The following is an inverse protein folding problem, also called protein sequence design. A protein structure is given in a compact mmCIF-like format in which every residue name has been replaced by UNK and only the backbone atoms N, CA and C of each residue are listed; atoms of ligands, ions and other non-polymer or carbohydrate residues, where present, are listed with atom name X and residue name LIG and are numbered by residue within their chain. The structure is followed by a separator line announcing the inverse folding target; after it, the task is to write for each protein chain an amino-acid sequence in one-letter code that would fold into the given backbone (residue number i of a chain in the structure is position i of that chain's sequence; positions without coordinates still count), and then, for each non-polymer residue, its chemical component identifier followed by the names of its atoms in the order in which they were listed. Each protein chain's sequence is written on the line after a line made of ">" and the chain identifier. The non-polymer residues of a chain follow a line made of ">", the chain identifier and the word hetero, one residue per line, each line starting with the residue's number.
data_IF_503696006959
#
_entry.id   IF_503696006959
#
_cell.length_a   1.000
_cell.length_b   1.000
_cell.length_c   1.000
_cell.angle_alpha   90.00
_cell.angle_beta   90.00
_cell.angle_gamma   90.00
#
_symmetry.space_group_name_H-M   'P 1'
#
loop_
_entity.id
_entity.type
_entity.pdbx_description
1 polymer ?
#
# COMPACT_ATOMS: atom_id res chain seq x y z
N UNK A 1 17.30 -0.98 -3.12
CA UNK A 1 16.31 -1.38 -4.00
C UNK A 1 16.47 -1.54 -5.80
N UNK A 2 17.07 -0.26 -6.06
CA UNK A 2 17.07 -0.42 -7.35
C UNK A 2 18.24 -1.54 -8.22
N UNK A 3 19.20 -2.10 -7.48
CA UNK A 3 19.73 -2.87 -7.81
C UNK A 3 19.06 -4.52 -8.12
N UNK A 4 17.98 -4.50 -8.10
CA UNK A 4 17.04 -5.53 -7.72
C UNK A 4 17.03 -6.33 -6.71
N UNK A 5 16.98 -5.62 -5.34
CA UNK A 5 16.81 -6.43 -4.12
C UNK A 5 15.23 -6.12 -4.03
N UNK A 6 15.16 -7.52 -3.57
CA UNK A 6 13.78 -7.85 -3.18
C UNK A 6 12.76 -6.92 -1.89
N UNK A 7 14.19 -7.47 -0.92
CA UNK A 7 13.76 -6.87 0.62
C UNK A 7 15.07 -6.31 0.99
N UNK A 8 14.38 -5.66 1.94
CA UNK A 8 15.81 -5.39 2.87
C UNK A 8 15.63 -5.77 4.25
N UNK A 9 16.33 -6.10 4.91
CA UNK A 9 16.17 -6.68 6.38
C UNK A 9 17.28 -6.25 7.46
N UNK A 10 17.44 -6.27 8.55
CA UNK A 10 18.64 -5.98 9.27
C UNK A 10 18.82 -7.52 9.77
N UNK A 11 19.93 -7.91 10.63
CA UNK A 11 20.71 -8.82 10.88
C UNK A 11 19.69 -8.99 12.42
N UNK A 12 19.49 -10.23 12.20
CA UNK A 12 18.68 -10.95 13.65
C UNK A 12 19.17 -10.88 14.16
N UNK A 13 18.16 -11.02 15.97
CA UNK A 13 19.08 -10.74 17.15
C UNK A 13 19.41 -12.57 17.35
N UNK A 14 20.39 -12.18 17.91
CA UNK A 14 21.59 -13.92 18.52
C UNK A 14 20.15 -14.66 19.43
N UNK A 15 20.63 -16.15 19.23
CA UNK A 15 20.00 -16.92 20.66
C UNK A 15 20.04 -16.25 22.35
N UNK A 16 19.43 -16.17 22.54
CA UNK A 16 19.58 -16.36 24.07
C UNK A 16 18.19 -14.43 23.98
N UNK A 17 18.04 -13.96 23.05
CA UNK A 17 17.56 -12.57 23.04
C UNK A 17 16.12 -12.48 23.24
N UNK A 18 15.49 -12.26 24.00
CA UNK A 18 14.15 -12.31 24.09
C UNK A 18 13.32 -12.08 22.99
N UNK A 19 13.41 -11.34 21.92
CA UNK A 19 12.84 -11.56 20.38
C UNK A 19 13.82 -12.66 19.24
N UNK A 20 14.11 -13.03 19.92
CA UNK A 20 14.71 -14.38 18.79
C UNK A 20 14.12 -15.22 18.07
N UNK A 21 13.06 -15.63 19.08
CA UNK A 21 12.12 -16.73 18.13
C UNK A 21 11.35 -15.98 17.67
N UNK A 22 10.77 -14.74 17.91
CA UNK A 22 9.61 -14.28 16.65
C UNK A 22 10.78 -14.07 15.51
N UNK A 23 11.60 -13.10 15.50
CA UNK A 23 12.28 -12.35 14.82
C UNK A 23 13.17 -13.60 13.34
N UNK A 24 13.04 -14.92 14.48
CA UNK A 24 13.75 -15.91 13.36
C UNK A 24 12.73 -16.25 12.41
N UNK A 25 11.19 -16.49 13.25
CA UNK A 25 10.18 -16.80 12.59
C UNK A 25 9.51 -16.40 11.45
N UNK A 26 9.57 -14.91 11.65
CA UNK A 26 9.56 -13.81 10.96
C UNK A 26 10.36 -13.93 9.26
N UNK A 27 11.62 -13.99 9.72
CA UNK A 27 12.67 -14.47 8.52
C UNK A 27 12.79 -15.73 8.27
N UNK A 28 12.34 -16.97 8.48
CA UNK A 28 12.03 -18.10 8.23
C UNK A 28 11.11 -18.28 6.84
N UNK A 29 9.69 -17.71 7.62
CA UNK A 29 8.47 -17.31 6.63
C UNK A 29 8.75 -16.30 5.59
N UNK A 30 9.63 -15.28 5.50
CA UNK A 30 10.13 -14.47 4.72
C UNK A 30 10.84 -15.01 3.67
N UNK A 31 11.78 -15.99 4.19
CA UNK A 31 12.91 -16.38 2.91
C UNK A 31 11.64 -17.69 2.40
N UNK A 32 11.09 -18.49 2.86
CA UNK A 32 10.14 -18.96 2.24
C UNK A 32 9.46 -18.98 1.33
N UNK A 33 8.46 -17.81 1.53
CA UNK A 33 8.14 -16.74 0.83
C UNK A 33 9.10 -16.58 -0.81
N UNK A 34 9.69 -15.86 -0.33
CA UNK A 34 11.36 -15.57 -0.63
C UNK A 34 11.85 -16.52 -2.02
N UNK A 35 11.98 -17.82 -1.70
CA UNK A 35 12.23 -18.83 -2.44
C UNK A 35 11.69 -19.37 -3.51
N UNK A 36 9.97 -19.04 -3.30
CA UNK A 36 8.82 -19.32 -4.48
C UNK A 36 9.22 -17.75 -5.46
N UNK A 37 9.50 -17.05 -5.24
CA UNK A 37 9.43 -16.01 -6.09
C UNK A 37 10.62 -16.46 -7.46
N UNK A 38 10.05 -16.31 -8.88
CA UNK A 38 10.91 -16.74 -9.50
C UNK A 38 11.71 -15.17 -10.00
N UNK A 39 12.93 -15.27 -9.59
CA UNK A 39 13.81 -14.17 -10.03
C UNK A 39 13.99 -13.97 -11.69
N UNK A 40 13.61 -12.97 -12.42
CA UNK A 40 13.66 -12.90 -13.92
C UNK A 40 14.81 -12.22 -13.83
N UNK A 41 15.79 -12.45 -14.03
CA UNK A 41 17.49 -12.62 -14.37
C UNK A 41 16.97 -10.78 -15.27
N UNK A 42 16.96 -9.49 -14.77
CA UNK A 42 16.89 -8.57 -15.56
C UNK A 42 17.10 -8.65 -17.02
N UNK A 43 15.88 -9.08 -17.93
CA UNK A 43 15.95 -8.46 -19.32
C UNK A 43 15.46 -7.33 -19.12
N UNK A 44 16.83 -6.38 -20.15
CA UNK A 44 16.41 -5.17 -19.92
C UNK A 44 15.24 -5.05 -21.56
N UNK A 45 13.85 -4.39 -20.83
CA UNK A 45 12.69 -4.32 -21.73
C UNK A 45 12.77 -3.24 -22.01
N UNK A 46 13.71 -3.23 -23.01
CA UNK A 46 13.90 -1.95 -24.22
C UNK A 46 12.56 -1.71 -24.23
N UNK A 47 11.97 0.15 -24.31
CA UNK A 47 11.02 0.87 -24.32
C UNK A 47 10.07 0.07 -25.42
N UNK A 48 8.70 0.41 -25.49
CA UNK A 48 7.93 0.00 -26.56
C UNK A 48 6.92 -1.34 -26.33
N UNK A 49 5.95 -0.81 -25.37
CA UNK A 49 4.66 -1.42 -24.88
C UNK A 49 3.68 -1.06 -24.52
N UNK A 50 3.73 0.44 -24.89
CA UNK A 50 2.35 1.40 -24.39
C UNK A 50 1.22 0.09 -24.23
N UNK A 51 0.68 -0.76 -23.19
CA UNK A 51 -0.64 -0.96 -23.04
C UNK A 51 -1.14 -0.30 -23.44
N UNK A 52 -2.06 -0.90 -24.33
CA UNK A 52 -2.93 -0.30 -25.17
C UNK A 52 -4.10 -0.02 -23.81
N UNK A 53 -4.51 1.32 -23.55
CA UNK A 53 -6.11 1.30 -22.51
C UNK A 53 -7.02 0.82 -23.11
N UNK A 54 -7.29 -0.45 -22.37
CA UNK A 54 -8.34 -1.72 -23.19
C UNK A 54 -9.21 -0.54 -22.50
N UNK A 55 -10.17 -0.09 -23.13
CA UNK A 55 -11.67 0.26 -22.46
C UNK A 55 -12.73 -0.65 -21.81
N UNK A 56 -12.36 -1.78 -22.16
CA UNK A 56 -13.14 -2.58 -20.88
C UNK A 56 -12.63 -2.92 -18.92
N UNK A 57 -12.38 -1.62 -19.08
CA UNK A 57 -11.87 -1.65 -16.94
C UNK A 57 -13.32 -1.62 -16.96
N UNK A 58 -14.54 -1.82 -17.08
CA UNK A 58 -15.64 -1.72 -16.50
C UNK A 58 -16.19 -3.24 -16.45
N UNK A 59 -16.02 -4.03 -16.96
CA UNK A 59 -16.75 -5.37 -17.24
C UNK A 59 -16.97 -6.44 -15.70
N UNK A 60 -16.62 -5.84 -15.02
CA UNK A 60 -16.60 -6.55 -14.01
C UNK A 60 -16.66 -5.68 -12.65
N UNK A 61 -17.41 -4.80 -12.31
CA UNK A 61 -17.68 -4.09 -10.95
C UNK A 61 -18.34 -5.19 -10.11
N UNK A 62 -17.82 -6.02 -8.77
CA UNK A 62 -18.86 -6.22 -8.17
C UNK A 62 -19.04 -5.47 -7.21
N UNK A 63 -20.98 -5.13 -7.40
CA UNK A 63 -21.43 -4.74 -6.16
C UNK A 63 -21.14 -5.04 -4.79
N UNK A 64 -21.04 -4.26 -3.39
CA UNK A 64 -20.99 -2.86 -3.32
C UNK A 64 -20.30 -1.89 -3.85
N UNK A 65 -19.62 -1.92 -4.64
CA UNK A 65 -17.92 -0.64 -5.07
C UNK A 65 -19.02 0.52 -6.08
N UNK A 66 -18.17 1.47 -5.83
CA UNK A 66 -18.07 2.72 -6.15
C UNK A 66 -19.93 3.34 -5.92
N UNK A 67 -19.78 3.34 -4.12
CA UNK A 67 -21.31 4.06 -4.15
C UNK A 67 -20.90 5.51 -3.96
N UNK A 68 -19.81 5.89 -3.51
CA UNK A 68 -19.67 7.49 -3.37
C UNK A 68 -19.72 8.24 -4.28
N UNK A 69 -20.19 9.59 -4.30
CA UNK A 69 -20.33 10.43 -4.86
C UNK A 69 -19.37 11.97 -4.90
N UNK A 70 -18.26 11.28 -4.27
CA UNK A 70 -16.89 11.65 -4.29
C UNK A 70 -15.92 11.06 -3.41
N UNK A 71 -14.43 11.05 -3.61
CA UNK A 71 -13.61 10.91 -2.74
C UNK A 71 -12.91 11.73 -1.58
N UNK A 72 -12.36 11.64 -0.69
CA UNK A 72 -11.93 12.34 0.32
C UNK A 72 -10.47 11.61 0.67
N UNK A 73 -10.13 10.94 0.19
CA UNK A 73 -9.13 10.11 1.08
C UNK A 73 -8.38 8.41 0.12
N UNK A 74 -6.77 8.64 -0.34
CA UNK A 74 -6.38 7.79 -0.49
C UNK A 74 -5.96 6.64 0.05
N UNK A 75 -5.96 5.72 0.48
CA UNK A 75 -5.03 4.80 1.25
C UNK A 75 -4.58 3.22 0.68
N UNK A 76 -3.33 3.41 1.03
CA UNK A 76 -2.36 2.32 0.32
C UNK A 76 -1.76 1.42 1.57
N UNK A 77 -1.69 -0.21 0.94
CA UNK A 77 -0.87 -0.59 2.16
C UNK A 77 -0.38 -1.70 0.98
N UNK A 78 1.00 -1.99 1.53
CA UNK A 78 2.17 -3.23 0.86
C UNK A 78 3.18 -3.55 1.76
N UNK A 79 3.76 -4.13 1.13
CA UNK A 79 5.23 -5.19 1.73
C UNK A 79 6.18 -5.11 0.68
N UNK A 80 6.59 -6.59 0.99
CA UNK A 80 7.45 -7.25 -0.24
C UNK A 80 7.07 -6.83 -1.53
N UNK A 81 8.13 -5.95 -2.25
CA UNK A 81 7.78 -5.52 -3.53
C UNK A 81 6.56 -4.12 -3.79
N UNK A 82 6.07 -4.07 -2.72
CA UNK A 82 5.66 -2.35 -2.28
C UNK A 82 6.42 -1.16 -2.69
N UNK A 83 7.71 -1.26 -2.79
CA UNK A 83 8.69 0.14 -3.00
C UNK A 83 8.00 0.50 -4.37
N UNK A 84 8.77 -0.31 -5.02
CA UNK A 84 8.35 -0.39 -6.63
C UNK A 84 6.76 0.22 -7.19
N UNK A 85 6.24 -0.47 -6.72
CA UNK A 85 4.51 -0.69 -7.00
C UNK A 85 3.78 1.31 -6.44
N UNK A 86 4.54 1.28 -5.37
CA UNK A 86 4.17 2.35 -4.61
C UNK A 86 5.00 3.62 -5.50
N UNK A 87 6.14 3.34 -5.75
CA UNK A 87 7.00 4.58 -6.58
C UNK A 87 5.90 4.78 -8.14
N UNK A 88 5.73 3.89 -8.85
CA UNK A 88 4.96 3.52 -9.62
C UNK A 88 3.70 4.26 -9.84
N UNK A 89 3.14 3.79 -8.54
CA UNK A 89 1.45 4.82 -8.36
C UNK A 89 2.03 6.59 -7.73
N UNK A 90 2.47 6.59 -7.27
CA UNK A 90 3.02 8.23 -6.45
C UNK A 90 3.21 9.20 -7.66
N UNK A 91 4.53 8.66 -8.72
CA UNK A 91 5.35 9.27 -9.74
C UNK A 91 4.05 8.97 -10.99
N UNK A 92 2.80 8.54 -11.16
CA UNK A 92 2.05 8.17 -11.60
C UNK A 92 0.64 8.98 -11.56
N UNK A 93 0.60 9.45 -10.14
CA UNK A 93 -0.31 10.38 -9.96
C UNK A 93 -0.30 11.69 -10.30
N UNK A 94 -1.73 12.44 -10.84
CA UNK A 94 -1.70 13.61 -10.78
C UNK A 94 -0.80 15.17 -9.77
N UNK A 95 -0.59 15.56 -9.69
CA UNK A 95 0.42 16.57 -9.18
C UNK A 95 -0.62 17.86 -8.09
N UNK A 96 -2.03 17.39 -8.66
CA UNK A 96 -2.71 18.50 -8.06
C UNK A 96 -4.20 17.49 -8.09
N UNK A 97 -3.73 16.14 -7.33
CA UNK A 97 -5.03 15.46 -7.05
C UNK A 97 -5.48 16.11 -5.85
N UNK A 98 -7.08 16.18 -5.84
CA UNK A 98 -7.72 17.14 -4.67
C UNK A 98 -7.90 15.98 -3.01
N UNK A 99 -7.13 15.10 -2.96
CA UNK A 99 -7.48 14.56 -1.84
C UNK A 99 -5.71 14.17 -1.22
N UNK A 100 -5.63 14.19 0.04
CA UNK A 100 -4.29 13.46 0.52
C UNK A 100 -4.67 12.06 0.29
N UNK A 101 -2.63 11.47 0.68
CA UNK A 101 -2.78 9.37 0.28
C UNK A 101 -1.88 9.78 1.51
N UNK A 102 -2.27 8.45 2.07
CA UNK A 102 -1.79 7.77 3.33
C UNK A 102 -1.31 6.45 3.04
N UNK A 103 -0.05 5.92 3.50
CA UNK A 103 0.59 4.88 2.70
C UNK A 103 1.45 4.26 4.01
N UNK A 104 0.96 2.93 3.95
CA UNK A 104 1.22 1.94 5.15
C UNK A 104 2.22 1.22 4.20
N UNK A 105 3.51 1.31 4.05
CA UNK A 105 4.51 0.17 3.90
C UNK A 105 5.38 -0.76 4.75
N UNK A 106 5.46 -2.17 4.52
CA UNK A 106 6.15 -2.64 5.67
C UNK A 106 7.40 -2.60 5.71
N UNK A 107 8.34 -1.91 6.19
CA UNK A 107 9.68 -1.93 6.06
C UNK A 107 9.98 -1.48 7.34
N UNK A 108 11.28 -1.89 7.90
CA UNK A 108 11.88 -2.05 8.95
C UNK A 108 12.11 -0.30 9.14
N UNK A 109 12.31 -0.15 10.50
CA UNK A 109 12.19 1.49 10.93
C UNK A 109 13.12 2.14 10.97
N UNK A 110 14.09 1.20 10.54
CA UNK A 110 15.74 2.11 10.42
C UNK A 110 15.55 2.38 8.71
N UNK A 111 14.70 2.15 8.14
CA UNK A 111 14.75 2.14 6.58
C UNK A 111 13.55 3.27 5.96
N UNK A 112 12.67 3.58 7.11
CA UNK A 112 11.35 4.60 6.96
C UNK A 112 12.11 5.45 6.44
N UNK A 113 12.69 6.65 6.79
CA UNK A 113 13.41 7.64 6.39
C UNK A 113 13.94 7.57 4.84
N UNK A 114 14.96 6.83 4.78
CA UNK A 114 15.42 6.76 3.59
C UNK A 114 14.71 6.19 2.44
N UNK A 115 13.81 5.84 2.61
CA UNK A 115 12.29 5.18 1.91
C UNK A 115 11.74 6.22 1.44
N UNK A 116 11.32 7.23 2.23
CA UNK A 116 11.12 8.40 2.30
C UNK A 116 11.75 9.18 1.45
N UNK A 117 12.83 9.44 1.46
CA UNK A 117 13.53 10.36 0.74
C UNK A 117 14.03 9.76 -1.05
N UNK A 118 14.27 8.32 -1.34
CA UNK A 118 13.86 7.83 -2.42
C UNK A 118 12.56 7.89 -2.88
N UNK A 119 11.53 8.10 -2.38
CA UNK A 119 10.23 8.44 -3.12
C UNK A 119 10.57 9.94 -3.46
N UNK A 120 10.83 10.93 -2.49
CA UNK A 120 10.75 12.77 -3.04
C UNK A 120 11.58 12.73 -4.04
N UNK A 121 12.87 11.60 -4.21
CA UNK A 121 13.22 12.19 -5.84
C UNK A 121 12.62 11.40 -6.77
N UNK A 122 11.61 10.90 -6.60
CA UNK A 122 11.03 10.39 -7.72
C UNK A 122 8.98 10.61 -7.75
N UNK A 123 8.93 10.86 -6.95
CA UNK A 123 7.66 11.01 -6.94
C UNK A 123 6.87 12.18 -6.95
N UNK A 124 5.07 12.36 -7.94
CA UNK A 124 4.68 13.68 -8.68
C UNK A 124 3.87 14.91 -7.09
N UNK A 125 4.16 14.00 -6.19
CA UNK A 125 3.34 14.36 -4.94
C UNK A 125 4.68 15.12 -3.99
N UNK A 126 4.62 15.60 -3.14
CA UNK A 126 5.22 15.84 -1.88
C UNK A 126 5.17 14.70 -0.73
N UNK A 127 6.25 14.12 0.15
CA UNK A 127 6.62 13.16 0.51
C UNK A 127 6.72 13.32 1.67
N UNK A 128 5.77 13.39 2.42
CA UNK A 128 5.66 13.32 4.54
C UNK A 128 6.13 11.86 5.39
N UNK A 129 6.94 12.31 6.15
CA UNK A 129 6.25 11.54 7.52
C UNK A 129 5.74 12.18 8.01
N UNK A 130 4.63 11.26 8.92
CA UNK A 130 3.70 11.82 9.62
C UNK A 130 4.33 12.25 10.98
N UNK A 131 3.86 13.48 11.06
CA UNK A 131 3.76 13.88 12.89
C UNK A 131 2.76 13.62 13.13
N UNK A 132 2.76 13.24 14.83
CA UNK A 132 1.37 13.34 15.49
C UNK A 132 0.00 14.69 15.69
N UNK A 133 -0.89 14.51 15.55
CA UNK A 133 -1.94 15.42 15.22
C UNK A 133 -1.96 16.23 13.48
N UNK A 134 -1.20 15.82 13.10
CA UNK A 134 -0.66 16.66 11.63
C UNK A 134 -2.01 16.44 10.26
N UNK A 135 -2.24 18.16 10.10
CA UNK A 135 -3.20 18.49 9.55
C UNK A 135 -2.65 17.61 7.82
N UNK A 136 -3.71 16.85 7.40
CA UNK A 136 -3.33 16.45 6.26
C UNK A 136 -3.98 17.20 4.35
N UNK A 137 -2.61 17.80 3.53
CA UNK A 137 -2.69 18.28 2.43
C UNK A 137 -2.91 17.61 1.38
N UNK A 138 -4.25 17.95 0.66
CA UNK A 138 -4.76 17.11 -0.54
C UNK A 138 -3.23 17.35 -1.23
N UNK A 139 -3.18 16.50 -2.67
CA UNK A 139 -2.06 16.34 -3.01
C UNK A 139 -0.55 15.74 -2.44
N UNK A 140 -0.71 15.46 -0.95
CA UNK A 140 0.27 15.02 -0.49
C UNK A 140 0.59 13.58 0.11
N UNK A 141 1.64 13.00 -0.09
CA UNK A 141 1.51 11.70 0.25
C UNK A 141 2.16 11.76 1.57
N UNK A 142 1.58 10.65 3.13
CA UNK A 142 2.01 10.67 4.04
C UNK A 142 2.40 9.41 4.78
N UNK A 143 3.53 9.36 5.41
CA UNK A 143 4.22 7.77 5.92
C UNK A 143 3.86 7.34 7.38
N UNK A 144 3.94 7.08 8.09
CA UNK A 144 4.40 6.56 9.19
C UNK A 144 5.96 6.57 9.22
N UNK A 145 5.63 7.23 11.04
CA UNK A 145 7.59 7.26 10.99
C UNK A 145 7.73 5.40 11.70
N UNK A 146 9.21 5.25 11.72
CA UNK A 146 9.38 3.86 12.07
C UNK A 146 8.50 3.38 13.09
N UNK A 147 8.55 2.20 13.21
CA UNK A 147 7.79 1.30 14.44
C UNK A 147 6.39 2.27 15.31
N UNK A 148 5.60 2.78 14.47
CA UNK A 148 4.43 3.67 15.01
C UNK A 148 3.29 3.51 13.86
N UNK A 149 1.87 3.28 14.28
CA UNK A 149 0.87 2.95 13.29
C UNK A 149 0.62 4.74 12.93
N UNK A 150 0.08 4.92 11.40
CA UNK A 150 -0.52 6.10 10.99
C UNK A 150 -1.93 5.60 11.25
N UNK A 151 -2.83 6.76 11.84
CA UNK A 151 -4.27 6.62 11.99
C UNK A 151 -4.64 8.40 11.82
N UNK A 152 -5.89 7.70 11.11
CA UNK A 152 -7.07 9.14 10.80
C UNK A 152 -7.56 9.62 11.62
N UNK A 153 -8.01 10.26 12.37
CA UNK A 153 -8.57 10.75 13.56
C UNK A 153 -10.00 11.84 13.00
N UNK A 154 -9.91 12.68 11.82
CA UNK A 154 -10.57 13.02 11.00
C UNK A 154 -10.57 13.21 9.28
N UNK A 155 -11.35 13.65 9.31
CA UNK A 155 -11.03 14.36 7.70
C UNK A 155 -10.04 15.14 7.50
N UNK A 156 -9.77 15.52 7.71
CA UNK A 156 -8.32 16.46 7.94
C UNK A 156 -7.28 16.51 8.91
N UNK A 157 -7.32 15.28 9.67
CA UNK A 157 -6.46 15.05 10.86
C UNK A 157 -5.66 13.54 10.64
N UNK A 158 -4.47 13.46 10.78
CA UNK A 158 -4.20 12.13 10.74
C UNK A 158 -3.03 12.10 12.38
N UNK A 159 -3.01 11.17 13.14
CA UNK A 159 -1.89 10.92 14.11
C UNK A 159 -1.01 9.90 13.86
N UNK A 160 0.16 9.48 14.31
CA UNK A 160 0.52 8.54 15.04
C UNK A 160 0.15 8.13 16.31
N UNK A 161 0.51 6.68 16.00
CA UNK A 161 0.12 6.08 17.82
C UNK A 161 0.93 4.85 17.99
N UNK A 162 1.56 5.02 19.59
CA UNK A 162 2.39 4.10 20.12
C UNK A 162 1.99 2.49 20.44
N UNK A 163 0.70 2.17 19.73
CA UNK A 163 -0.23 1.45 20.20
C UNK A 163 0.50 -0.08 20.31
N UNK A 164 -0.12 -0.98 20.76
CA UNK A 164 0.75 -2.85 20.36
C UNK A 164 0.74 -3.04 18.50
N UNK A 165 1.64 -3.41 18.24
CA UNK A 165 1.77 -3.96 16.96
C UNK A 165 0.26 -5.34 16.47
N UNK A 166 -0.40 -4.65 15.43
CA UNK A 166 -1.57 -5.40 15.02
C UNK A 166 -1.11 -6.67 14.37
N UNK A 167 -1.62 -7.90 14.77
CA UNK A 167 -1.08 -9.09 14.20
C UNK A 167 0.65 -8.99 14.13
N UNK A 168 1.09 -8.39 14.60
CA UNK A 168 2.96 -8.67 14.77
C UNK A 168 3.26 -7.65 14.27
N UNK A 169 2.64 -6.70 13.40
CA UNK A 169 3.20 -5.75 12.33
C UNK A 169 2.72 -4.30 12.86
N UNK A 170 4.03 -3.14 12.66
CA UNK A 170 3.97 -2.07 13.46
C UNK A 170 4.94 -1.60 12.33
N UNK A 171 4.30 -0.19 11.31
CA UNK A 171 2.72 0.26 11.25
C UNK A 171 2.05 -1.27 10.48
N UNK A 172 1.23 -0.86 10.56
CA UNK A 172 -0.06 -2.00 10.16
C UNK A 172 -0.90 -1.06 9.16
N UNK A 173 -1.46 -1.91 7.62
CA UNK A 173 -2.10 -1.10 6.72
C UNK A 173 -3.71 -1.23 7.65
N UNK A 174 -3.88 -2.54 8.67
CA UNK A 174 -5.43 -2.51 8.79
C UNK A 174 -5.21 -1.83 9.91
N UNK A 175 -4.45 -1.13 10.57
CA UNK A 175 -4.95 0.76 11.16
C UNK A 175 -5.33 1.41 10.62
N UNK A 176 -4.47 1.64 9.62
CA UNK A 176 -4.75 2.77 8.05
C UNK A 176 -6.34 2.74 8.28
N UNK A 177 -6.06 1.63 7.56
CA UNK A 177 -7.81 1.17 6.59
C UNK A 177 -9.18 1.19 7.62
N UNK A 178 -8.79 0.68 8.88
CA UNK A 178 -9.95 0.65 9.72
C UNK A 178 -10.26 1.92 10.64
N UNK A 179 -9.29 3.01 10.82
CA UNK A 179 -9.37 4.13 10.62
C UNK A 179 -9.88 5.15 9.41
N UNK A 180 -9.49 4.86 8.17
CA UNK A 180 -10.31 5.38 7.06
C UNK A 180 -11.42 5.06 7.46
N UNK A 181 -12.30 3.61 7.63
CA UNK A 181 -13.57 2.92 7.16
C UNK A 181 -14.04 3.74 8.81
N UNK A 182 -13.85 4.33 9.63
CA UNK A 182 -14.35 5.07 10.80
C UNK A 182 -14.46 6.57 10.31
N UNK A 183 -13.69 7.14 9.49
CA UNK A 183 -13.63 8.53 9.23
C UNK A 183 -14.28 8.69 8.01
N UNK A 184 -14.20 8.28 6.99
CA UNK A 184 -15.13 8.33 5.56
C UNK A 184 -15.67 6.92 4.89
N UNK A 185 -16.31 6.34 5.82
CA UNK A 185 -16.58 5.71 4.91
C UNK A 185 -17.04 5.09 3.44
N UNK A 186 -17.86 5.59 2.75
CA UNK A 186 -17.33 4.95 1.17
C UNK A 186 -16.55 5.56 0.70
N UNK A 187 -16.27 7.53 1.04
CA UNK A 187 -15.40 8.05 0.11
C UNK A 187 -13.92 7.80 0.33
N UNK A 188 -13.65 6.57 0.26
CA UNK A 188 -12.31 6.19 0.02
C UNK A 188 -11.88 5.39 -0.85
N UNK A 189 -10.77 5.75 -1.53
CA UNK A 189 -10.03 4.69 -2.31
C UNK A 189 -9.14 4.34 -1.66
N UNK A 190 -9.10 2.98 -1.48
CA UNK A 190 -8.44 1.86 -0.81
C UNK A 190 -7.53 1.24 -1.62
N UNK A 191 -6.24 0.69 -1.50
CA UNK A 191 -5.47 0.00 -2.23
C UNK A 191 -4.39 -0.78 -1.35
N UNK A 192 -4.46 -2.61 -1.95
CA UNK A 192 -3.74 -3.29 -1.38
C UNK A 192 -2.92 -3.76 -2.81
N UNK A 193 -1.20 -3.24 -2.42
CA UNK A 193 -0.19 -3.54 -3.33
C UNK A 193 0.63 -5.31 -2.86
N UNK A 194 1.39 -5.45 -3.71
CA UNK A 194 2.04 -6.14 -3.44
C UNK A 194 2.98 -6.59 -1.70
N UNK A 195 3.16 -8.12 -1.61
CA UNK A 195 3.28 -7.91 -0.14
C UNK A 195 3.19 -9.25 0.67
N UNK A 196 3.74 -9.76 1.39
CA UNK A 196 3.46 -11.46 2.02
C UNK A 196 2.42 -11.23 3.30
N UNK A 197 1.81 -11.42 3.43
CA UNK A 197 0.84 -12.12 4.98
C UNK A 197 -0.26 -11.44 4.22
N UNK A 198 -1.13 -11.16 5.12
CA UNK A 198 -3.09 -10.87 5.21
C UNK A 198 -3.35 -9.62 5.91
N UNK A 199 -2.44 -8.41 6.31
CA UNK A 199 -2.43 -6.98 6.75
C UNK A 199 -3.32 -6.99 5.78
N UNK A 200 -4.56 -5.95 6.35
CA UNK A 200 -5.44 -4.93 5.68
C UNK A 200 -6.35 -5.41 4.85
N UNK A 201 -6.47 -7.08 4.84
CA UNK A 201 -7.19 -7.74 3.78
C UNK A 201 -8.98 -7.50 4.23
N UNK A 202 -8.89 -7.94 5.31
CA UNK A 202 -10.20 -7.94 6.61
C UNK A 202 -10.74 -6.25 6.48
N UNK A 203 -10.16 -5.39 6.38
CA UNK A 203 -10.12 -3.92 6.73
C UNK A 203 -10.65 -2.91 5.02
N UNK A 204 -9.52 -3.83 4.00
CA UNK A 204 -10.27 -3.95 2.38
C UNK A 204 -11.80 -4.45 2.65
N UNK A 205 -11.97 -5.48 3.14
CA UNK A 205 -13.19 -6.02 2.78
C UNK A 205 -14.14 -5.21 3.37
N UNK A 206 -13.83 -4.62 4.55
CA UNK A 206 -14.56 -3.73 5.42
C UNK A 206 -15.21 -2.54 4.64
N UNK A 207 -14.13 -1.97 4.09
CA UNK A 207 -14.12 -0.65 2.64
C UNK A 207 -15.18 -0.86 1.78
N UNK A 208 -14.73 -2.01 1.37
CA UNK A 208 -15.52 -2.48 0.07
C UNK A 208 -17.09 -2.46 0.79
N UNK A 209 -17.60 -3.40 1.55
CA UNK A 209 -18.70 -3.80 2.32
C UNK A 209 -19.18 -1.87 2.39
N UNK A 210 -18.59 -1.06 3.37
CA UNK A 210 -19.16 0.19 3.39
C UNK A 210 -19.33 1.24 1.92
N UNK A 211 -18.98 0.66 0.73
CA UNK A 211 -19.15 1.28 -0.62
C UNK A 211 -17.87 2.04 -1.00
N UNK A 212 -16.80 1.79 -0.47
CA UNK A 212 -15.47 2.42 -0.94
C UNK A 212 -14.94 1.51 -2.42
N UNK A 213 -14.27 2.39 -3.25
CA UNK A 213 -13.62 1.96 -3.93
C UNK A 213 -12.46 1.21 -3.25
N UNK A 214 -12.56 -0.04 -3.58
CA UNK A 214 -10.98 -0.99 -2.77
C UNK A 214 -10.70 -1.62 -4.11
N UNK A 215 -9.40 -1.43 -4.58
CA UNK A 215 -8.44 -1.66 -5.38
C UNK A 215 -7.42 -2.68 -4.98
N UNK A 216 -6.76 -3.61 -5.73
CA UNK A 216 -5.73 -4.78 -5.20
C UNK A 216 -4.76 -4.93 -6.51
N UNK A 217 -3.71 -4.74 -6.05
CA UNK A 217 -2.54 -4.84 -7.31
C UNK A 217 -2.65 -6.43 -8.08
N UNK A 218 -2.62 -6.68 -9.38
CA UNK A 218 -2.85 -8.03 -9.98
C UNK A 218 -1.71 -9.06 -9.74
N UNK A 219 -2.37 -10.45 -9.80
CA UNK A 219 -0.61 -11.65 -9.47
C UNK A 219 0.25 -11.11 -10.46
N UNK A 220 -0.04 -10.91 -11.65
CA UNK A 220 1.31 -11.28 -12.71
C UNK A 220 2.12 -10.02 -12.32
N UNK A 221 1.43 -8.69 -12.16
CA UNK A 221 2.47 -7.39 -11.54
C UNK A 221 3.31 -7.51 -10.03
N UNK A 222 2.66 -8.78 -9.24
CA UNK A 222 3.01 -8.54 -7.96
C UNK A 222 4.43 -8.92 -8.13
N UNK A 223 5.56 -8.93 -7.03
CA UNK A 223 6.54 -9.57 -6.43
C UNK A 223 6.05 -10.54 -5.95
N UNK A 224 5.44 -10.31 -4.74
CA UNK A 224 4.85 -11.59 -3.28
C UNK A 224 3.58 -11.17 -3.72
N UNK A 225 2.12 -12.28 -3.98
CA UNK A 225 0.40 -12.17 -4.16
C UNK A 225 0.52 -12.80 -2.86
N UNK A 226 0.54 -12.55 -1.52
CA UNK A 226 0.31 -12.40 -0.40
C UNK A 226 -0.71 -11.59 0.10
N UNK A 227 -0.58 -10.43 0.40
CA UNK A 227 -1.08 -9.95 1.01
C UNK A 227 -2.33 -9.38 -0.04
N UNK A 228 -2.10 -9.25 -1.31
CA UNK A 228 -3.51 -9.20 -2.61
C UNK A 228 -4.20 -10.58 -2.89
N UNK A 229 -3.77 -11.65 -2.73
CA UNK A 229 -4.18 -12.57 -3.13
C UNK A 229 -5.30 -12.73 -1.59
N UNK A 230 -4.61 -12.39 -0.96
CA UNK A 230 -6.05 -12.76 0.83
C UNK A 230 -6.90 -12.22 0.65
N UNK A 231 -6.97 -10.76 -0.04
CA UNK A 231 -7.97 -9.68 -0.19
C UNK A 231 -8.90 -10.61 -1.51
N UNK A 232 -8.39 -10.74 -2.70
CA UNK A 232 -9.04 -11.27 -3.63
C UNK A 232 -9.51 -12.51 -2.75
N UNK A 233 -9.11 -13.45 -2.08
CA UNK A 233 -9.90 -14.35 -1.86
C UNK A 233 -11.58 -14.14 -0.97
N UNK A 234 -10.57 -13.21 -0.12
CA UNK A 234 -12.40 -12.69 0.58
C UNK A 234 -13.18 -11.44 0.23
N UNK A 235 -13.14 -11.65 -1.28
CA UNK A 235 -13.52 -10.66 -2.19
C UNK A 235 -13.94 -8.87 -2.17
N UNK A 236 -12.85 -9.16 -1.40
CA UNK A 236 -12.26 -7.56 -0.73
C UNK A 236 -12.22 -6.72 -1.86
N UNK A 237 -11.67 -6.88 -3.31
CA UNK A 237 -11.49 -5.96 -4.34
C UNK A 237 -12.81 -5.75 -5.10
N UNK A 238 -12.90 -4.50 -5.76
CA UNK A 238 -13.61 -4.23 -6.63
C UNK A 238 -13.30 -4.24 -7.98
N UNK A 239 -11.87 -3.76 -7.95
CA UNK A 239 -10.85 -4.13 -8.84
C UNK A 239 -9.43 -4.96 -8.63
N UNK A 240 -8.76 -5.80 -9.30
CA UNK A 240 -7.59 -6.19 -9.54
C UNK A 240 -7.04 -5.51 -10.36
N UNK A 241 -6.02 -4.65 -10.58
CA UNK A 241 -5.25 -4.00 -11.53
C UNK A 241 -3.77 -4.14 -11.47
N UNK A 242 -2.92 -3.99 -12.29
CA UNK A 242 -1.58 -3.63 -12.10
C UNK A 242 -1.07 -2.08 -11.72
N UNK A 243 -0.18 -2.14 -11.48
CA UNK A 243 -0.09 -0.54 -10.62
C UNK A 243 -0.48 0.82 -11.58
N UNK A 244 -0.31 0.55 -12.87
CA UNK A 244 0.04 1.99 -13.96
C UNK A 244 -1.60 2.03 -13.91
N UNK A 245 -2.36 0.79 -14.05
CA UNK A 245 -3.90 0.89 -14.55
C UNK A 245 -4.68 1.40 -13.00
N UNK A 246 -4.05 1.50 -11.90
CA UNK A 246 -4.11 2.03 -10.72
C UNK A 246 -3.96 3.50 -11.16
N UNK A 247 -3.19 3.68 -11.05
CA UNK A 247 -2.66 5.19 -11.36
C UNK A 247 -3.83 5.67 -12.75
N UNK A 248 -3.81 5.02 -13.35
CA UNK A 248 -4.75 5.77 -14.79
C UNK A 248 -6.08 5.46 -14.45
N UNK A 249 -6.86 4.73 -13.38
CA UNK A 249 -8.20 4.82 -12.79
C UNK A 249 -8.11 5.89 -11.76
N UNK A 250 -7.32 6.41 -10.77
CA UNK A 250 -7.08 7.27 -9.67
C UNK A 250 -7.59 8.63 -10.50
N UNK A 251 -6.43 8.47 -11.36
CA UNK A 251 -6.56 10.07 -12.28
C UNK A 251 -7.48 10.09 -13.15
N UNK A 252 -8.11 9.28 -13.57
CA UNK A 252 -9.60 9.24 -14.54
C UNK A 252 -10.63 9.89 -13.43
N UNK A 253 -10.97 9.30 -11.97
CA UNK A 253 -11.74 9.60 -10.78
C UNK A 253 -11.59 11.21 -10.76
N UNK A 254 -10.36 11.78 -10.56
CA UNK A 254 -10.42 13.08 -10.39
C UNK A 254 -9.98 14.31 -11.41
N UNK A 255 -10.15 13.17 -12.64
CA UNK A 255 -9.82 14.28 -13.96
C UNK A 255 -11.92 15.01 -14.40
N UNK A 256 -13.04 14.64 -13.52
CA UNK A 256 -13.83 15.14 -13.52
C UNK A 256 -14.33 15.69 -12.45
#
# INVERSE_FOLDING_TARGET
>A
LEAGALNILQKPYGPGHPKFEYTARKYLNMLQTMSEIKVVKRRTILANSTPAINKNFQKNISKPCLQATEYKVIVIGASAGGPEAIKTILNGLNQNIPVPVLVVQHIDSHFAEGYCDWLRSTSNVPIHIAAADEVLIAGHAYFPPGDQHLILKSETLATISGDPPLKGLRPSVGHLFNSAAKVFQEKVIAVILSGMGKDGADELKLLKNKGALTLVQDEESCLVFGMPGEAVKLEAACKILPPQAIVDLINQIFSK
#
